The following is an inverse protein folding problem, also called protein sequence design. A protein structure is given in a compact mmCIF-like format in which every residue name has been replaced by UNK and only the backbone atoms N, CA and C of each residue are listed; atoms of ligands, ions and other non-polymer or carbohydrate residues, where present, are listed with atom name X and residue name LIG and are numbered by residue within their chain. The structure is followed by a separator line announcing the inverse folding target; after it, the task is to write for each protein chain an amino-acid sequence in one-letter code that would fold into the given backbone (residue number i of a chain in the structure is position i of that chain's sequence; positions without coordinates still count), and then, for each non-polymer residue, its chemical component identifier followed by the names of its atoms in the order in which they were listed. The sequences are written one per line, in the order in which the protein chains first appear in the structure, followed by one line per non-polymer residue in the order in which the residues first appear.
data_IF_183705627017
#
_entry.id   IF_183705627017
#
_cell.length_a   1.000
_cell.length_b   1.000
_cell.length_c   1.000
_cell.angle_alpha   90.00
_cell.angle_beta   90.00
_cell.angle_gamma   90.00
#
_symmetry.space_group_name_H-M   'P 1'
#
loop_
_entity.id
_entity.type
_entity.pdbx_description
1 polymer ?
#
# COMPACT_ATOMS: atom_id res chain seq x y z
N UNK A 1 15.26 -16.99 56.09
CA UNK A 1 14.75 -17.85 54.26
C UNK A 1 13.06 -16.89 53.63
N UNK A 2 12.56 -15.97 53.99
CA UNK A 2 11.67 -15.26 53.30
C UNK A 2 11.96 -13.52 53.36
N UNK A 3 13.22 -13.20 53.63
CA UNK A 3 13.56 -12.10 53.67
C UNK A 3 14.87 -11.19 51.82
N UNK A 4 14.86 -13.09 51.40
CA UNK A 4 15.92 -12.53 50.22
C UNK A 4 14.56 -12.71 48.75
N UNK A 5 13.86 -12.79 48.67
CA UNK A 5 12.57 -13.03 47.45
C UNK A 5 12.41 -11.38 47.42
N UNK A 6 12.88 -10.45 48.04
CA UNK A 6 12.11 -8.87 47.69
C UNK A 6 13.33 -8.19 47.28
N UNK A 7 14.50 -8.52 47.13
CA UNK A 7 15.34 -7.53 46.50
C UNK A 7 15.76 -7.84 44.94
N UNK A 8 15.06 -8.52 44.31
CA UNK A 8 15.29 -8.58 43.23
C UNK A 8 14.60 -8.08 42.05
N UNK A 9 13.04 -7.84 42.64
CA UNK A 9 12.24 -6.97 42.13
C UNK A 9 12.38 -5.25 41.73
N UNK A 10 13.19 -4.73 42.51
CA UNK A 10 13.06 -3.05 43.01
C UNK A 10 14.04 -2.73 42.15
N UNK A 11 15.05 -3.05 41.00
CA UNK A 11 15.95 -2.40 40.35
C UNK A 11 15.66 -2.54 38.66
N UNK A 12 14.18 -2.59 38.27
CA UNK A 12 13.95 -3.08 36.77
C UNK A 12 13.30 -1.41 36.40
N UNK A 13 12.70 -0.61 37.09
CA UNK A 13 12.03 0.77 36.94
C UNK A 13 12.25 2.29 37.17
N UNK A 14 13.56 2.35 37.35
CA UNK A 14 14.28 3.53 37.33
C UNK A 14 14.71 3.78 36.04
N UNK A 15 14.64 4.15 34.71
CA UNK A 15 15.60 4.45 33.60
C UNK A 15 15.20 5.17 32.77
N UNK A 16 13.75 5.53 32.89
CA UNK A 16 12.74 6.07 31.62
C UNK A 16 12.05 7.21 32.28
N UNK A 17 12.77 8.04 32.56
CA UNK A 17 12.01 8.91 33.24
C UNK A 17 13.41 10.56 32.44
N UNK A 18 13.29 10.56 31.49
CA UNK A 18 13.96 11.95 30.91
C UNK A 18 13.68 12.22 29.29
N UNK A 19 12.94 12.81 29.69
CA UNK A 19 11.84 14.00 28.20
C UNK A 19 13.28 14.50 27.68
N UNK A 20 13.63 14.62 26.61
CA UNK A 20 13.90 16.20 25.94
C UNK A 20 12.86 16.54 24.87
N UNK A 21 12.24 17.48 26.12
CA UNK A 21 11.24 18.78 25.13
C UNK A 21 12.11 18.86 23.66
N UNK A 22 11.47 19.17 22.30
CA UNK A 22 11.41 19.46 21.15
C UNK A 22 9.84 20.01 20.16
N UNK A 23 9.41 20.82 20.47
CA UNK A 23 9.13 21.12 18.74
C UNK A 23 7.74 20.86 18.82
N UNK A 24 6.27 21.00 19.33
CA UNK A 24 5.57 21.67 18.93
C UNK A 24 5.39 23.05 17.58
N UNK A 25 5.32 22.40 16.20
CA UNK A 25 5.20 23.86 15.50
C UNK A 25 4.39 23.50 14.02
N UNK A 26 3.51 22.70 14.12
CA UNK A 26 2.97 22.01 13.06
C UNK A 26 1.59 21.82 13.24
N UNK A 27 1.05 22.26 14.27
CA UNK A 27 -0.84 21.96 14.51
C UNK A 27 -1.22 23.63 14.09
N UNK A 28 -0.63 24.55 13.64
CA UNK A 28 -1.05 25.82 13.49
C UNK A 28 -1.64 26.21 11.82
N UNK A 29 -1.65 24.88 10.73
CA UNK A 29 -1.78 25.46 9.56
C UNK A 29 -3.08 24.60 9.16
N UNK A 30 -3.99 24.15 9.75
CA UNK A 30 -5.12 23.54 9.93
C UNK A 30 -6.69 24.06 9.42
N UNK A 31 -6.91 25.81 9.97
CA UNK A 31 -7.39 26.25 10.51
C UNK A 31 -7.48 27.74 9.73
N UNK A 32 -8.22 27.70 8.35
CA UNK A 32 -8.26 28.40 7.34
C UNK A 32 -8.94 29.78 8.26
N UNK A 33 -8.12 31.24 8.67
CA UNK A 33 -8.74 31.89 8.37
C UNK A 33 -7.72 33.45 7.48
N UNK A 34 -7.93 33.84 6.45
CA UNK A 34 -7.43 35.06 5.70
C UNK A 34 -7.26 36.47 6.31
N UNK A 35 -6.57 37.58 6.18
CA UNK A 35 -6.95 38.06 5.41
C UNK A 35 -5.95 38.43 4.39
N UNK A 36 -6.02 39.08 2.86
CA UNK A 36 -5.97 39.94 2.52
C UNK A 36 -4.91 40.69 1.95
N UNK A 37 -4.29 41.76 1.18
CA UNK A 37 -4.38 41.20 -0.58
C UNK A 37 -3.26 41.84 -1.52
N UNK A 38 -2.13 41.16 -1.81
CA UNK A 38 -1.27 41.47 -2.37
C UNK A 38 -1.09 41.29 -4.25
N UNK A 39 -1.66 42.33 -5.17
CA UNK A 39 -0.84 42.29 -6.50
C UNK A 39 0.72 42.10 -6.92
N UNK A 40 0.84 40.77 -7.83
CA UNK A 40 1.49 40.88 -9.00
C UNK A 40 1.41 39.25 -9.83
N UNK A 41 0.54 39.66 -10.90
CA UNK A 41 1.20 39.63 -12.48
C UNK A 41 1.52 38.86 -12.76
N UNK A 42 1.28 38.17 -14.20
CA UNK A 42 1.31 37.10 -14.37
C UNK A 42 2.89 36.39 -15.33
N UNK A 43 2.96 35.24 -15.76
CA UNK A 43 3.83 34.76 -16.27
C UNK A 43 3.71 33.48 -16.73
N UNK A 44 2.73 33.42 -18.25
CA UNK A 44 3.60 32.93 -19.22
C UNK A 44 3.92 31.41 -19.39
N UNK A 45 2.71 30.54 -19.33
CA UNK A 45 3.12 29.28 -20.64
C UNK A 45 4.68 29.64 -21.17
N UNK A 46 5.89 29.30 -21.42
CA UNK A 46 6.83 28.76 -21.36
C UNK A 46 7.13 27.32 -22.38
N UNK A 47 6.87 27.50 -23.37
CA UNK A 47 7.03 26.33 -24.34
C UNK A 47 8.54 26.36 -24.50
N UNK A 48 9.33 25.05 -24.36
CA UNK A 48 10.80 24.95 -24.49
C UNK A 48 11.35 23.37 -24.38
N UNK A 49 12.02 23.13 -25.48
CA UNK A 49 12.38 23.47 -26.55
C UNK A 49 13.41 22.19 -26.78
N UNK A 50 13.26 22.16 -28.19
CA UNK A 50 13.77 20.66 -28.49
C UNK A 50 15.36 20.54 -28.08
N UNK A 51 15.45 19.22 -27.44
CA UNK A 51 16.92 18.51 -27.35
C UNK A 51 17.31 17.76 -28.02
N UNK A 52 18.11 17.39 -28.81
CA UNK A 52 18.50 16.03 -29.58
C UNK A 52 18.39 14.88 -29.10
N UNK A 53 18.26 13.89 -30.07
CA UNK A 53 18.26 12.34 -30.38
C UNK A 53 18.62 11.57 -29.13
N UNK A 54 17.65 11.64 -28.20
CA UNK A 54 17.33 10.47 -27.04
C UNK A 54 15.87 9.65 -27.19
N UNK A 55 16.05 8.46 -26.38
CA UNK A 55 14.40 7.17 -26.59
C UNK A 55 13.38 8.48 -26.90
N UNK A 56 12.58 8.32 -28.08
CA UNK A 56 11.41 8.75 -28.01
C UNK A 56 10.50 8.60 -27.10
N UNK A 57 10.51 9.87 -25.96
CA UNK A 57 9.18 9.74 -25.14
C UNK A 57 7.92 9.00 -25.34
N UNK A 58 7.34 8.14 -24.28
CA UNK A 58 5.79 7.66 -24.99
C UNK A 58 4.72 8.79 -24.59
N UNK A 59 3.72 8.10 -25.56
CA UNK A 59 2.38 8.51 -25.79
C UNK A 59 2.09 9.44 -24.33
N UNK A 60 1.82 8.70 -23.10
CA UNK A 60 1.42 9.05 -22.00
C UNK A 60 1.76 10.35 -21.33
N UNK A 61 0.66 11.36 -20.89
CA UNK A 61 0.51 12.41 -20.45
C UNK A 61 1.52 12.15 -19.35
N UNK A 62 3.10 13.58 -19.42
CA UNK A 62 3.59 13.47 -18.56
C UNK A 62 3.72 14.95 -16.96
N UNK A 63 3.41 14.41 -15.95
CA UNK A 63 3.32 15.53 -15.08
C UNK A 63 4.57 15.62 -14.11
N UNK A 64 4.92 16.97 -14.04
CA UNK A 64 6.25 16.64 -13.16
C UNK A 64 5.75 16.89 -11.70
N UNK A 65 5.92 16.10 -10.78
CA UNK A 65 6.13 16.38 -9.21
C UNK A 65 6.98 16.59 -8.58
N UNK A 66 6.91 17.63 -8.15
CA UNK A 66 7.89 17.89 -6.98
C UNK A 66 7.12 18.55 -5.53
N UNK A 67 6.43 18.93 -5.44
CA UNK A 67 5.26 19.07 -3.98
C UNK A 67 3.63 18.43 -4.08
N UNK A 68 3.99 18.29 -2.54
CA UNK A 68 2.21 17.53 -2.52
C UNK A 68 0.95 18.37 -2.82
N UNK A 69 0.70 19.34 -3.00
CA UNK A 69 -0.17 20.23 -3.45
C UNK A 69 -0.50 20.08 -5.16
N UNK A 70 0.31 19.14 -6.03
CA UNK A 70 0.40 18.97 -6.97
C UNK A 70 -1.19 17.62 -6.83
N UNK A 71 -1.50 16.83 -5.69
CA UNK A 71 -2.16 16.02 -5.49
C UNK A 71 -3.75 16.89 -5.72
N UNK A 72 -4.29 17.17 -6.81
CA UNK A 72 -5.88 16.82 -6.57
C UNK A 72 -6.79 16.32 -5.79
N UNK A 73 -7.96 16.07 -5.62
CA UNK A 73 -8.58 15.38 -4.67
C UNK A 73 -8.51 13.68 -5.28
N UNK A 74 -7.56 13.42 -5.27
CA UNK A 74 -7.17 11.98 -5.33
C UNK A 74 -7.62 11.68 -3.52
N UNK A 75 -7.69 10.47 -3.25
CA UNK A 75 -8.39 9.47 -1.90
C UNK A 75 -6.98 9.90 -1.27
N UNK A 76 -7.44 9.91 0.27
CA UNK A 76 -6.72 10.29 1.44
C UNK A 76 -5.61 9.12 1.39
N UNK A 77 -6.05 7.81 0.71
CA UNK A 77 -4.64 6.53 0.99
C UNK A 77 -3.92 7.11 -0.09
N UNK A 78 -4.62 7.50 -1.41
CA UNK A 78 -3.87 7.24 -2.42
C UNK A 78 -2.67 8.84 -2.46
N UNK A 79 -3.40 9.99 -1.56
CA UNK A 79 -2.52 11.13 -1.47
C UNK A 79 -1.34 10.80 -0.64
N UNK A 80 -1.71 9.76 0.41
CA UNK A 80 -0.65 9.46 1.35
C UNK A 80 0.41 8.69 1.19
N UNK A 81 0.22 7.85 0.17
CA UNK A 81 1.45 7.18 -0.90
C UNK A 81 1.53 8.39 -1.73
N UNK A 82 1.40 8.98 -2.17
CA UNK A 82 1.81 10.10 -3.09
C UNK A 82 3.10 11.27 -2.19
N UNK A 83 2.62 11.80 -1.44
CA UNK A 83 3.73 12.69 0.02
C UNK A 83 5.03 12.37 -0.95
N UNK A 84 5.58 11.06 -0.03
CA UNK A 84 6.85 11.38 -0.18
C UNK A 84 7.55 11.41 -1.71
N UNK A 85 6.97 10.77 -2.62
CA UNK A 85 7.26 10.96 -4.19
C UNK A 85 7.63 12.50 -4.33
N UNK A 86 6.71 13.52 -3.94
CA UNK A 86 6.93 14.68 -3.88
C UNK A 86 8.34 15.29 -3.61
N UNK A 87 8.76 15.23 -2.50
CA UNK A 87 9.98 15.65 -2.06
C UNK A 87 11.41 14.97 -2.39
N UNK A 88 10.82 14.02 -3.33
CA UNK A 88 12.26 13.53 -4.23
C UNK A 88 12.31 13.87 -5.23
N UNK A 89 11.23 14.61 -6.28
CA UNK A 89 10.91 14.59 -7.15
C UNK A 89 11.14 13.23 -8.43
N UNK A 90 9.77 13.29 -8.82
CA UNK A 90 9.32 12.62 -9.82
C UNK A 90 8.59 13.17 -10.94
N UNK A 91 8.73 12.02 -12.34
CA UNK A 91 8.30 12.08 -13.30
C UNK A 91 6.37 11.47 -13.17
N UNK A 92 5.79 11.50 -13.48
CA UNK A 92 4.44 10.58 -13.31
C UNK A 92 3.98 10.30 -14.71
N UNK A 93 3.62 9.20 -15.07
CA UNK A 93 3.00 8.98 -16.71
C UNK A 93 1.78 8.04 -16.41
N UNK A 94 0.60 8.49 -15.98
CA UNK A 94 -0.27 8.17 -15.21
C UNK A 94 -1.61 8.15 -16.79
N UNK A 95 -2.20 8.88 -17.60
CA UNK A 95 -2.81 8.81 -18.28
C UNK A 95 -2.61 8.97 -19.98
N UNK A 96 -3.24 7.91 -20.65
CA UNK A 96 -2.56 7.23 -21.84
C UNK A 96 -3.84 6.98 -22.49
N UNK A 97 -4.29 8.04 -23.79
CA UNK A 97 -5.16 7.90 -24.44
C UNK A 97 -5.20 7.00 -25.31
N UNK A 98 -6.26 6.38 -25.87
CA UNK A 98 -6.30 5.22 -26.81
C UNK A 98 -6.47 5.79 -28.03
N UNK A 99 -5.22 5.72 -29.21
CA UNK A 99 -5.78 5.97 -30.56
C UNK A 99 -5.54 4.40 -31.28
N UNK A 100 -5.91 4.75 -32.98
CA UNK A 100 -6.01 2.98 -32.89
C UNK A 100 -4.65 2.41 -32.97
N UNK A 101 -3.47 2.71 -33.08
CA UNK A 101 -2.41 2.07 -33.09
C UNK A 101 -2.23 1.15 -31.44
N UNK A 102 -2.55 1.68 -30.60
CA UNK A 102 -3.00 1.19 -29.58
C UNK A 102 -3.72 0.66 -28.93
N UNK A 103 -5.21 0.57 -30.09
CA UNK A 103 -5.92 0.03 -30.08
C UNK A 103 -5.62 -1.67 -30.84
N UNK A 104 -4.89 -1.66 -31.82
CA UNK A 104 -4.34 -2.60 -32.40
C UNK A 104 -3.17 -3.33 -31.43
N UNK A 105 -2.69 -2.70 -30.75
CA UNK A 105 -1.90 -3.27 -30.24
C UNK A 105 -1.83 -4.12 -29.18
N UNK A 106 -3.87 -4.25 -28.48
CA UNK A 106 -4.11 -4.33 -27.31
C UNK A 106 -4.46 -5.84 -28.15
N UNK A 107 -5.39 -5.82 -29.27
CA UNK A 107 -5.95 -6.80 -30.01
C UNK A 107 -5.00 -7.97 -30.63
N UNK A 108 -3.79 -7.56 -30.70
CA UNK A 108 -3.10 -8.26 -31.15
C UNK A 108 -2.48 -9.43 -29.97
N UNK A 109 -2.42 -8.38 -28.66
CA UNK A 109 -2.17 -9.14 -27.35
C UNK A 109 -2.82 -10.27 -26.78
N UNK A 110 -4.50 -10.15 -27.50
CA UNK A 110 -5.11 -11.02 -26.84
C UNK A 110 -5.89 -10.60 -25.20
N UNK A 111 -5.06 -9.89 -24.69
CA UNK A 111 -5.46 -9.50 -23.22
C UNK A 111 -6.80 -9.09 -23.08
N UNK A 112 -7.74 -8.69 -24.13
CA UNK A 112 -8.89 -7.99 -24.40
C UNK A 112 -9.76 -8.91 -24.82
N UNK A 113 -9.75 -9.79 -25.28
CA UNK A 113 -10.28 -11.05 -26.24
C UNK A 113 -11.00 -11.62 -24.59
N UNK A 114 -11.94 -12.25 -25.00
CA UNK A 114 -13.05 -12.76 -24.50
C UNK A 114 -12.65 -14.39 -23.81
N UNK A 115 -11.82 -15.03 -24.71
CA UNK A 115 -11.39 -16.06 -24.44
C UNK A 115 -10.56 -15.49 -23.29
N UNK A 116 -9.24 -14.64 -23.12
CA UNK A 116 -8.62 -14.50 -22.01
C UNK A 116 -8.80 -14.38 -20.91
N UNK A 117 -10.14 -13.66 -20.55
CA UNK A 117 -10.89 -13.26 -19.57
C UNK A 117 -11.42 -14.40 -19.11
N UNK A 118 -12.26 -15.34 -19.88
CA UNK A 118 -12.60 -16.66 -19.35
C UNK A 118 -11.74 -17.69 -18.97
N UNK A 119 -10.55 -17.48 -19.70
CA UNK A 119 -9.20 -18.92 -18.65
C UNK A 119 -8.57 -18.43 -18.15
N UNK A 120 -8.35 -16.34 -17.32
CA UNK A 120 -7.69 -15.93 -16.23
C UNK A 120 -8.88 -16.22 -15.40
N UNK A 121 -10.21 -15.77 -15.08
CA UNK A 121 -11.42 -15.91 -14.36
C UNK A 121 -11.55 -17.94 -14.08
N UNK A 122 -10.93 -18.65 -14.90
CA UNK A 122 -11.32 -20.15 -14.55
C UNK A 122 -9.77 -20.51 -13.82
N UNK A 123 -9.09 -19.86 -13.83
CA UNK A 123 -7.90 -20.35 -13.14
C UNK A 123 -7.84 -18.97 -12.18
N UNK A 124 -8.55 -18.19 -11.81
CA UNK A 124 -8.58 -17.51 -10.51
C UNK A 124 -9.31 -18.09 -9.34
N UNK A 125 -10.74 -19.11 -9.93
CA UNK A 125 -11.85 -19.87 -9.18
C UNK A 125 -10.97 -21.17 -9.03
N UNK A 126 -10.04 -21.88 -9.74
CA UNK A 126 -9.46 -22.81 -9.28
C UNK A 126 -8.62 -22.95 -7.90
N UNK A 127 -7.72 -21.39 -8.10
CA UNK A 127 -6.72 -21.00 -7.22
C UNK A 127 -7.57 -20.71 -5.96
N UNK A 128 -8.54 -20.11 -6.28
CA UNK A 128 -9.34 -19.68 -5.22
C UNK A 128 -10.15 -20.84 -4.14
N UNK A 129 -10.64 -22.02 -5.36
CA UNK A 129 -11.30 -22.86 -4.51
C UNK A 129 -10.16 -23.61 -3.78
N UNK A 130 -9.12 -23.80 -4.20
CA UNK A 130 -8.16 -24.69 -3.74
C UNK A 130 -7.35 -24.57 -2.18
N UNK A 131 -7.45 -22.89 -1.93
CA UNK A 131 -6.96 -22.25 -0.74
C UNK A 131 -8.26 -22.47 -0.08
N UNK A 132 -9.26 -22.67 -0.41
CA UNK A 132 -10.68 -23.08 0.99
C UNK A 132 -10.68 -24.63 0.93
N UNK A 133 -10.14 -25.18 0.09
CA UNK A 133 -10.55 -26.48 0.64
C UNK A 133 -8.81 -27.06 0.98
N UNK A 134 -7.88 -26.45 1.32
CA UNK A 134 -6.46 -26.52 2.26
C UNK A 134 -6.68 -25.66 3.26
N UNK A 135 -7.30 -24.85 3.69
CA UNK A 135 -7.49 -24.01 5.05
C UNK A 135 -8.96 -23.99 5.74
N UNK A 136 -9.72 -25.01 5.11
CA UNK A 136 -11.15 -25.26 6.20
C UNK A 136 -11.92 -23.96 6.15
N UNK A 137 -11.43 -23.06 5.88
CA UNK A 137 -12.37 -21.46 5.78
C UNK A 137 -13.50 -21.43 5.05
N UNK A 138 -14.70 -21.83 5.94
CA UNK A 138 -16.27 -21.48 5.54
C UNK A 138 -16.63 -20.34 4.37
N UNK A 139 -15.64 -19.18 4.58
CA UNK A 139 -16.12 -17.71 4.34
C UNK A 139 -15.71 -17.82 2.35
N UNK A 140 -17.10 -17.34 2.26
CA UNK A 140 -16.86 -16.51 0.37
C UNK A 140 -15.52 -15.85 0.53
N UNK A 141 -15.05 -16.43 -0.34
CA UNK A 141 -13.57 -15.26 -1.15
C UNK A 141 -14.39 -14.30 -1.93
N UNK A 142 -14.40 -13.10 -1.83
CA UNK A 142 -15.43 -12.13 -2.08
C UNK A 142 -13.60 -11.95 -3.65
N UNK A 143 -12.83 -12.01 -3.77
CA UNK A 143 -12.00 -12.08 -5.17
C UNK A 143 -12.72 -11.82 -6.25
N UNK A 144 -12.99 -10.16 -6.23
CA UNK A 144 -13.51 -9.78 -7.66
C UNK A 144 -12.93 -10.87 -8.89
N UNK A 145 -14.16 -10.84 -9.78
CA UNK A 145 -13.34 -11.47 -11.21
C UNK A 145 -13.09 -10.33 -12.60
N UNK A 146 -13.21 -10.54 -13.50
CA UNK A 146 -12.84 -9.61 -14.95
C UNK A 146 -14.46 -9.88 -15.02
N UNK A 147 -15.47 -8.09 -14.73
CA UNK A 147 -16.62 -8.45 -15.45
C UNK A 147 -16.26 -8.90 -16.93
N UNK A 148 -17.39 -9.66 -17.24
CA UNK A 148 -17.90 -10.03 -18.77
C UNK A 148 -18.15 -8.86 -19.69
N UNK A 149 -18.63 -7.73 -19.35
CA UNK A 149 -18.97 -6.45 -19.77
C UNK A 149 -17.39 -6.36 -21.01
N UNK A 150 -18.36 -6.28 -22.18
CA UNK A 150 -17.29 -5.63 -23.29
C UNK A 150 -16.22 -4.32 -23.07
N UNK A 151 -15.16 -4.74 -22.61
CA UNK A 151 -14.33 -4.22 -22.62
C UNK A 151 -13.75 -3.15 -23.79
N UNK A 152 -14.82 -1.15 -23.52
CA UNK A 152 -14.63 -0.47 -24.91
C UNK A 152 -13.00 -0.10 -25.35
N UNK A 153 -12.69 -0.70 -26.20
CA UNK A 153 -11.51 -0.56 -26.67
C UNK A 153 -11.95 0.26 -27.86
N UNK A 154 -12.40 1.24 -27.54
CA UNK A 154 -12.70 2.96 -28.22
C UNK A 154 -11.93 3.87 -28.07
N UNK A 155 -11.72 4.13 -29.23
CA UNK A 155 -10.42 5.54 -29.66
C UNK A 155 -10.99 6.63 -28.65
N UNK A 156 -10.12 7.03 -28.23
CA UNK A 156 -10.29 7.95 -27.19
C UNK A 156 -10.47 7.79 -25.89
N UNK A 157 -10.80 6.61 -25.57
CA UNK A 157 -10.46 5.85 -23.86
C UNK A 157 -9.24 6.54 -23.55
N UNK A 158 -9.53 6.65 -22.34
CA UNK A 158 -8.38 7.21 -21.24
C UNK A 158 -8.21 6.01 -20.37
N UNK A 159 -6.89 5.68 -20.43
CA UNK A 159 -6.43 4.69 -19.53
C UNK A 159 -5.44 5.59 -18.60
N UNK A 160 -6.05 5.07 -17.37
CA UNK A 160 -5.45 5.26 -16.08
C UNK A 160 -5.00 4.54 -15.29
N UNK A 161 -3.57 4.93 -14.60
CA UNK A 161 -3.00 4.22 -13.73
C UNK A 161 -2.57 4.68 -12.41
N UNK A 162 -2.35 4.10 -11.63
CA UNK A 162 -2.46 4.68 -10.21
C UNK A 162 -1.09 5.37 -10.13
N UNK A 163 -0.34 4.52 -9.99
CA UNK A 163 1.84 4.95 -9.95
C UNK A 163 2.10 4.45 -10.72
N UNK A 164 2.95 5.26 -11.91
CA UNK A 164 3.86 5.20 -13.05
C UNK A 164 4.62 6.30 -12.64
N UNK A 165 5.94 5.87 -11.82
CA UNK A 165 6.77 7.13 -11.45
C UNK A 165 8.40 7.10 -12.10
N UNK A 166 9.48 8.23 -12.61
CA UNK A 166 10.43 8.22 -13.22
C UNK A 166 11.36 9.04 -12.22
N UNK A 167 12.20 8.63 -11.55
CA UNK A 167 13.27 9.35 -10.26
C UNK A 167 14.36 10.67 -11.34
N UNK A 168 14.98 11.33 -10.94
CA UNK A 168 15.94 11.90 -11.58
C UNK A 168 17.12 11.83 -10.82
N UNK A 169 16.86 10.70 -9.94
CA UNK A 169 18.43 10.24 -8.89
C UNK A 169 18.13 8.88 -8.60
N UNK A 170 18.91 8.23 -8.29
CA UNK A 170 18.62 6.26 -8.18
C UNK A 170 18.36 6.62 -7.06
N UNK A 171 17.28 6.03 -6.75
CA UNK A 171 16.64 5.36 -5.12
C UNK A 171 16.33 4.29 -4.82
N UNK A 172 16.42 4.24 -3.83
CA UNK A 172 16.09 2.64 -3.38
C UNK A 172 14.28 2.43 -2.80
N UNK A 173 14.04 1.27 -3.06
CA UNK A 173 12.96 0.89 -2.92
C UNK A 173 12.34 0.92 -1.70
N UNK A 174 13.11 0.39 -0.90
CA UNK A 174 12.40 0.22 0.83
C UNK A 174 12.74 1.78 0.98
N UNK A 175 13.41 2.80 0.59
CA UNK A 175 13.55 4.15 1.28
C UNK A 175 12.05 5.22 0.65
N UNK A 176 11.67 4.38 -0.72
CA UNK A 176 10.96 4.84 -1.07
C UNK A 176 9.37 4.65 -0.36
N UNK A 177 9.42 4.08 -0.38
CA UNK A 177 8.22 3.17 1.07
C UNK A 177 7.96 3.16 2.15
N UNK A 178 9.09 3.53 2.92
CA UNK A 178 9.67 3.66 4.44
C UNK A 178 8.33 4.06 5.10
N UNK A 179 7.48 5.20 4.93
CA UNK A 179 6.19 5.58 5.93
C UNK A 179 5.14 4.76 5.32
N UNK A 180 5.27 3.75 4.26
CA UNK A 180 3.73 3.20 4.32
C UNK A 180 3.91 2.34 4.54
N UNK A 181 5.04 1.34 4.74
CA UNK A 181 5.13 0.09 5.11
C UNK A 181 5.74 -0.25 6.61
N UNK A 182 5.01 -0.80 7.70
CA UNK A 182 4.94 -0.87 8.82
C UNK A 182 6.43 -1.57 9.27
N UNK A 183 6.13 -2.97 8.44
CA UNK A 183 6.82 -4.02 8.95
C UNK A 183 7.50 -4.89 7.31
N UNK A 184 8.73 -4.42 7.02
CA UNK A 184 8.74 -4.76 5.98
C UNK A 184 8.84 -6.59 5.16
N UNK A 185 8.93 -7.18 6.50
CA UNK A 185 8.92 -8.77 6.42
C UNK A 185 7.85 -9.46 5.99
N UNK A 186 6.78 -9.20 6.85
CA UNK A 186 5.73 -9.01 6.57
C UNK A 186 4.52 -8.65 6.01
N UNK A 187 5.04 -7.20 5.70
CA UNK A 187 3.85 -6.44 4.58
C UNK A 187 3.82 -6.95 3.03
N UNK A 188 5.43 -6.96 2.78
CA UNK A 188 5.80 -7.43 1.71
C UNK A 188 5.78 -8.91 0.80
N UNK A 189 4.90 -8.97 -0.12
CA UNK A 189 5.25 -10.07 -0.45
C UNK A 189 5.62 -10.70 -1.98
N UNK A 190 6.51 -10.80 -2.43
CA UNK A 190 7.55 -11.33 -3.86
C UNK A 190 6.70 -12.10 -4.40
N UNK A 191 6.03 -12.05 -5.81
CA UNK A 191 5.32 -13.07 -6.55
C UNK A 191 5.83 -13.20 -7.82
N UNK A 192 5.99 -14.38 -8.63
CA UNK A 192 6.68 -14.58 -10.09
C UNK A 192 7.92 -15.11 -9.49
N UNK A 193 8.84 -14.95 -10.70
CA UNK A 193 9.91 -15.79 -10.89
C UNK A 193 11.03 -15.48 -10.27
N UNK A 194 11.35 -13.42 -10.31
CA UNK A 194 12.53 -13.28 -9.30
C UNK A 194 12.21 -13.41 -8.21
N UNK A 195 13.52 -13.74 -7.63
CA UNK A 195 13.37 -13.62 -6.02
C UNK A 195 14.67 -12.78 -5.38
N UNK A 196 13.98 -11.44 -6.05
CA UNK A 196 15.24 -10.35 -6.01
C UNK A 196 13.74 -9.63 -4.55
N UNK A 197 15.05 -9.34 -3.14
CA UNK A 197 14.16 -8.81 -2.47
C UNK A 197 13.94 -7.24 -1.88
N UNK A 198 12.77 -7.19 -1.67
CA UNK A 198 12.55 -5.56 -2.16
C UNK A 198 13.18 -4.35 -1.49
N UNK A 199 13.93 -4.74 -0.66
CA UNK A 199 15.14 -4.25 0.25
C UNK A 199 16.20 -4.02 -0.66
N UNK A 200 16.46 -4.82 -1.32
CA UNK A 200 17.61 -5.10 -2.48
C UNK A 200 17.57 -3.99 -4.32
N UNK A 201 16.13 -3.45 -4.05
CA UNK A 201 15.93 -2.83 -5.27
C UNK A 201 16.62 -1.42 -5.18
N UNK A 202 17.52 -0.84 -6.20
CA UNK A 202 17.57 -0.07 -6.51
C UNK A 202 17.07 0.57 -7.80
N UNK A 203 16.08 1.87 -7.59
CA UNK A 203 15.61 2.56 -8.98
C UNK A 203 16.84 3.14 -9.80
N UNK A 204 17.38 2.92 -10.87
CA UNK A 204 18.37 3.70 -11.55
C UNK A 204 17.43 5.18 -12.23
N UNK A 205 18.15 6.04 -11.97
CA UNK A 205 18.18 7.46 -12.51
C UNK A 205 17.28 6.85 -14.31
N UNK A 206 15.66 7.49 -14.75
CA UNK A 206 15.12 7.11 -15.85
C UNK A 206 14.96 6.02 -15.62
N UNK A 207 15.12 4.84 -14.99
CA UNK A 207 14.29 3.64 -15.44
C UNK A 207 12.61 4.68 -14.36
N UNK A 208 11.62 3.52 -14.60
CA UNK A 208 10.08 3.42 -13.80
C UNK A 208 9.96 2.13 -12.61
N UNK A 209 8.91 2.79 -11.85
CA UNK A 209 7.74 1.95 -10.70
C UNK A 209 6.60 2.38 -11.40
N UNK A 210 5.89 1.22 -11.68
CA UNK A 210 4.63 1.02 -11.62
C UNK A 210 4.18 0.27 -10.63
N UNK A 211 3.22 0.97 -10.11
CA UNK A 211 2.07 0.18 -9.08
C UNK A 211 0.77 0.92 -8.96
N UNK A 212 -0.19 -0.69 -9.03
CA UNK A 212 -1.47 -0.21 -8.88
C UNK A 212 -2.13 -0.15 -7.63
N UNK A 213 -3.07 0.64 -7.27
CA UNK A 213 -3.46 0.61 -5.66
C UNK A 213 -4.67 0.49 -5.29
N UNK A 214 -4.76 -0.52 -4.08
CA UNK A 214 -6.56 -0.59 -3.94
C UNK A 214 -6.44 -0.80 -2.91
N UNK A 215 -7.95 -0.25 -2.19
CA UNK A 215 -8.32 -0.17 -0.75
C UNK A 215 -8.88 -1.45 -0.38
N UNK A 216 -9.31 -2.49 -1.22
CA UNK A 216 -10.01 -3.74 -0.74
C UNK A 216 -9.01 -4.83 -1.37
N UNK A 217 -8.79 -5.88 -1.11
CA UNK A 217 -7.76 -6.90 -1.37
C UNK A 217 -8.37 -7.87 -2.17
N UNK A 218 -10.18 -7.55 -2.28
CA UNK A 218 -10.85 -8.39 -3.09
C UNK A 218 -10.30 -7.83 -4.51
N UNK A 219 -10.32 -6.81 -4.82
CA UNK A 219 -10.16 -6.30 -6.34
C UNK A 219 -8.52 -6.70 -6.56
N UNK A 220 -7.31 -6.99 -6.04
CA UNK A 220 -6.31 -7.45 -6.37
C UNK A 220 -6.32 -8.00 -8.15
N UNK A 221 -6.92 -8.80 -8.49
CA UNK A 221 -7.29 -9.80 -9.73
C UNK A 221 -7.66 -8.75 -10.90
N UNK A 222 -8.60 -7.56 -10.90
CA UNK A 222 -8.90 -6.22 -11.89
C UNK A 222 -7.53 -5.42 -11.64
N UNK A 223 -6.67 -4.98 -10.82
CA UNK A 223 -5.57 -4.47 -10.40
C UNK A 223 -4.78 -5.02 -11.21
N UNK A 224 -4.32 -6.25 -10.93
CA UNK A 224 -3.60 -7.23 -11.80
C UNK A 224 -3.75 -6.79 -13.23
N UNK A 225 -5.14 -7.02 -13.73
CA UNK A 225 -4.98 -7.45 -15.29
C UNK A 225 -4.79 -5.64 -15.74
N UNK A 226 -5.32 -4.50 -14.90
CA UNK A 226 -5.36 -3.91 -15.34
C UNK A 226 -3.39 -3.30 -15.49
N UNK A 227 -2.41 -4.07 -14.79
CA UNK A 227 -1.46 -3.95 -15.07
C UNK A 227 -0.68 -4.80 -16.11
N UNK A 228 -1.26 -6.04 -15.83
CA UNK A 228 -0.65 -7.01 -17.70
C UNK A 228 -0.75 -5.95 -18.45
N UNK A 229 -2.39 -4.77 -18.82
CA UNK A 229 -2.67 -4.41 -20.06
C UNK A 229 -1.27 -3.30 -20.34
N UNK A 230 -1.37 -2.64 -19.08
CA UNK A 230 -0.48 -1.30 -19.20
C UNK A 230 1.10 -2.07 -19.17
N UNK A 231 1.59 -2.97 -19.03
CA UNK A 231 2.87 -3.93 -19.55
C UNK A 231 2.78 -4.29 -21.10
N UNK A 232 1.67 -4.76 -22.08
CA UNK A 232 1.76 -4.93 -23.36
C UNK A 232 1.72 -3.07 -23.65
N UNK A 233 1.64 -2.43 -23.19
CA UNK A 233 0.99 -0.96 -23.61
C UNK A 233 2.62 0.01 -23.09
N UNK A 234 3.48 -0.57 -22.31
CA UNK A 234 4.57 0.04 -21.36
C UNK A 234 5.16 1.11 -22.67
N UNK A 235 5.41 0.81 -23.77
CA UNK A 235 6.65 1.56 -24.71
C UNK A 235 5.79 2.57 -25.02
N UNK A 236 4.80 2.84 -24.88
CA UNK A 236 3.66 3.84 -25.28
C UNK A 236 3.83 4.47 -24.43
N UNK A 237 3.15 4.11 -22.65
CA UNK A 237 3.16 4.50 -21.72
C UNK A 237 4.42 5.71 -21.73
N UNK A 238 6.19 4.81 -21.05
CA UNK A 238 6.94 5.25 -20.48
C UNK A 238 7.81 5.87 -22.09
N UNK A 239 7.76 5.03 -22.89
CA UNK A 239 8.69 5.79 -24.38
C UNK A 239 9.74 4.24 -24.50
N UNK A 240 9.91 4.29 -25.73
CA UNK A 240 10.77 2.91 -26.46
C UNK A 240 11.85 2.63 -25.18
N UNK A 241 12.02 0.98 -24.91
CA UNK A 241 13.52 0.87 -24.11
C UNK A 241 13.51 1.13 -22.75
N UNK A 242 12.39 1.82 -22.45
CA UNK A 242 12.25 2.37 -21.12
C UNK A 242 12.21 0.92 -19.69
N UNK A 243 12.88 1.38 -19.29
CA UNK A 243 13.45 -0.01 -18.09
C UNK A 243 12.39 0.21 -17.00
N UNK A 244 11.75 -0.96 -16.01
CA UNK A 244 10.63 -1.19 -15.20
C UNK A 244 11.72 -1.70 -14.42
N UNK A 245 12.31 -0.78 -13.14
CA UNK A 245 13.26 -1.71 -11.71
C UNK A 245 12.18 -2.31 -11.01
N UNK A 246 11.10 -2.04 -10.99
CA UNK A 246 10.28 -2.63 -9.68
C UNK A 246 8.23 -2.34 -10.59
N UNK A 247 7.21 -3.77 -10.28
CA UNK A 247 6.41 -4.07 -10.31
C UNK A 247 5.38 -4.18 -9.01
N UNK A 248 3.90 -3.72 -9.04
CA UNK A 248 3.64 -4.26 -7.56
C UNK A 248 1.94 -4.04 -7.30
N UNK A 249 1.38 -4.33 -6.58
CA UNK A 249 0.16 -3.62 -5.66
C UNK A 249 0.05 -3.55 -4.62
N UNK A 250 -0.21 -2.18 -4.46
CA UNK A 250 -0.55 -1.68 -3.03
C UNK A 250 -1.72 -1.75 -2.61
N UNK A 251 -1.94 -2.54 -1.83
CA UNK A 251 -3.07 -3.25 -0.89
C UNK A 251 -3.44 -2.46 0.76
N UNK A 252 -4.53 -2.33 0.62
CA UNK A 252 -5.16 -1.84 1.98
C UNK A 252 -5.98 -2.68 2.40
N UNK A 253 -6.31 -2.61 3.67
CA UNK A 253 -7.85 -3.44 4.03
C UNK A 253 -7.45 -4.45 5.25
N UNK A 254 -8.26 -5.53 5.68
CA UNK A 254 -7.84 -6.57 6.73
C UNK A 254 -6.90 -7.42 6.00
N UNK A 255 -5.85 -7.43 6.98
CA UNK A 255 -4.60 -8.44 7.09
C UNK A 255 -4.95 -9.74 6.23
N UNK A 256 -6.00 -10.43 6.98
CA UNK A 256 -6.24 -11.52 6.36
C UNK A 256 -6.96 -11.87 5.03
N UNK A 257 -7.53 -10.64 4.23
CA UNK A 257 -8.05 -10.97 3.34
C UNK A 257 -6.46 -10.35 2.56
N UNK A 258 -5.95 -9.82 2.53
CA UNK A 258 -4.36 -9.61 2.29
C UNK A 258 -3.35 -10.73 2.12
N UNK A 259 -3.21 -11.22 3.17
CA UNK A 259 -2.52 -12.66 3.00
C UNK A 259 -3.10 -14.07 1.92
N UNK A 260 -4.48 -13.78 2.37
CA UNK A 260 -4.93 -14.76 1.51
C UNK A 260 -4.98 -14.40 -0.22
N UNK A 261 -5.13 -13.41 -0.44
CA UNK A 261 -5.10 -12.48 -1.63
C UNK A 261 -3.59 -12.81 -2.12
N UNK A 262 -2.29 -12.40 -1.49
CA UNK A 262 -1.05 -12.94 -1.64
C UNK A 262 -0.78 -14.41 -2.35
N UNK A 263 -1.25 -15.35 -1.72
CA UNK A 263 -1.06 -16.87 -1.80
C UNK A 263 -2.19 -16.87 -3.01
N UNK A 264 -3.26 -16.22 -3.35
CA UNK A 264 -3.75 -16.66 -4.96
C UNK A 264 -3.07 -16.15 -5.75
N UNK A 265 -2.33 -14.88 -5.72
CA UNK A 265 -1.71 -14.29 -6.66
C UNK A 265 -0.54 -14.70 -7.06
N UNK A 266 0.05 -15.50 -6.00
CA UNK A 266 1.60 -16.21 -5.76
C UNK A 266 1.13 -17.60 -6.58
N UNK A 267 -0.27 -18.10 -6.76
CA UNK A 267 -0.72 -19.52 -7.63
C UNK A 267 -1.06 -19.07 -8.92
N UNK A 268 -1.29 -18.06 -9.15
CA UNK A 268 -1.82 -17.59 -10.38
C UNK A 268 -0.60 -17.20 -11.19
N UNK A 269 0.35 -16.31 -10.85
CA UNK A 269 1.85 -16.26 -11.29
C UNK A 269 2.72 -17.68 -11.62
N UNK A 270 2.78 -18.99 -10.77
CA UNK A 270 3.09 -20.16 -11.20
C UNK A 270 2.30 -20.31 -12.02
N UNK A 271 1.33 -20.41 -12.03
CA UNK A 271 0.03 -21.50 -13.42
C UNK A 271 0.22 -21.00 -14.89
N UNK A 272 0.08 -19.72 -14.59
CA UNK A 272 -0.25 -18.66 -16.07
C UNK A 272 -0.10 -19.38 -17.31
N UNK A 273 1.23 -19.43 -16.96
CA UNK A 273 1.83 -19.54 -18.58
C UNK A 273 1.51 -20.93 -19.02
N UNK A 274 0.84 -21.93 -18.33
CA UNK A 274 0.41 -23.76 -18.60
C UNK A 274 -1.14 -23.15 -19.13
N UNK A 275 -1.59 -22.14 -18.31
CA UNK A 275 -2.86 -21.27 -19.40
C UNK A 275 -3.12 -20.21 -20.47
N UNK A 276 -1.73 -20.55 -21.26
CA UNK A 276 -1.17 -19.94 -22.21
C UNK A 276 -1.64 -18.58 -21.86
N UNK A 277 -1.98 -17.93 -20.60
CA UNK A 277 -2.39 -16.37 -20.24
C UNK A 277 -0.85 -15.47 -20.32
N UNK A 278 -0.69 -14.75 -20.94
CA UNK A 278 -0.27 -13.42 -21.60
C UNK A 278 -0.01 -12.72 -20.17
N UNK A 279 1.05 -12.98 -19.24
CA UNK A 279 1.55 -11.93 -17.88
C UNK A 279 2.34 -11.21 -17.79
N UNK A 280 2.59 -10.24 -16.82
CA UNK A 280 4.31 -9.24 -16.73
C UNK A 280 5.38 -10.58 -16.55
N UNK A 281 6.70 -10.00 -17.26
CA UNK A 281 7.60 -10.51 -17.31
C UNK A 281 8.20 -10.74 -15.71
N UNK A 282 7.71 -11.35 -14.98
CA UNK A 282 8.83 -11.42 -13.40
C UNK A 282 10.08 -11.76 -13.33
N UNK A 283 10.55 -12.38 -14.48
CA UNK A 283 12.11 -13.27 -14.77
C UNK A 283 13.40 -11.65 -14.86
N UNK A 284 12.48 -10.47 -15.95
CA UNK A 284 13.82 -9.69 -15.50
C UNK A 284 12.87 -8.41 -14.72
N UNK A 285 11.48 -7.97 -14.37
CA UNK A 285 11.47 -7.34 -13.76
C UNK A 285 10.68 -7.87 -12.05
N UNK A 286 10.76 -7.44 -10.46
CA UNK A 286 10.67 -8.15 -9.59
C UNK A 286 9.08 -7.70 -9.69
N UNK A 287 7.96 -8.09 -9.00
CA UNK A 287 6.88 -8.06 -8.58
C UNK A 287 6.72 -7.98 -7.24
N UNK A 288 5.93 -7.33 -6.42
CA UNK A 288 5.55 -7.07 -5.29
C UNK A 288 4.29 -7.19 -4.86
N UNK A 289 3.53 -7.45 -3.68
CA UNK A 289 2.49 -7.02 -3.19
C UNK A 289 2.69 -6.71 -1.52
N UNK A 290 2.40 -5.49 -1.64
CA UNK A 290 2.67 -4.82 -0.40
C UNK A 290 1.53 -4.16 0.10
N UNK A 291 1.45 -4.63 1.62
CA UNK A 291 -0.16 -4.27 2.45
C UNK A 291 0.71 -2.79 3.11
N UNK A 292 0.01 -2.17 3.36
CA UNK A 292 -0.27 -0.47 3.66
C UNK A 292 -1.32 -0.07 4.23
N UNK A 293 -1.40 -0.96 5.54
CA UNK A 293 -2.72 -0.65 6.54
C UNK A 293 -2.87 1.09 6.11
N UNK A 294 -3.98 1.88 6.31
CA UNK A 294 -4.68 3.00 6.69
C UNK A 294 -3.89 3.18 7.76
N UNK A 295 -3.35 4.55 7.65
CA UNK A 295 -3.18 5.39 9.10
C UNK A 295 -3.83 7.09 8.53
N UNK A 296 -5.65 6.62 8.72
CA UNK A 296 -5.83 7.83 9.42
C UNK A 296 -6.20 8.12 10.69
N UNK A 297 -6.29 9.27 10.76
CA UNK A 297 -5.95 9.71 11.92
C UNK A 297 -7.14 9.38 12.92
N UNK A 298 -8.14 9.20 12.38
CA UNK A 298 -9.38 8.51 13.23
C UNK A 298 -9.36 6.68 13.39
N UNK A 299 -8.68 6.11 12.41
CA UNK A 299 -8.22 4.76 12.65
C UNK A 299 -6.71 4.61 13.55
N UNK A 300 -6.05 5.32 13.87
CA UNK A 300 -5.17 5.77 14.70
C UNK A 300 -6.17 6.55 16.15
N UNK A 301 -6.96 7.06 16.20
CA UNK A 301 -7.73 7.43 17.44
C UNK A 301 -8.81 6.32 17.52
N UNK A 302 -9.44 5.14 17.15
CA UNK A 302 -10.10 4.32 17.02
C UNK A 302 -9.17 3.31 17.60
N UNK A 303 -7.67 2.59 17.09
CA UNK A 303 -7.38 1.75 17.66
C UNK A 303 -6.85 2.35 19.50
N UNK A 304 -6.48 3.80 19.26
CA UNK A 304 -6.39 4.36 20.59
C UNK A 304 -7.06 4.30 21.23
N UNK A 305 -8.91 4.40 20.69
CA UNK A 305 -10.53 4.45 21.83
C UNK A 305 -10.01 3.03 22.36
N UNK A 306 -10.16 1.95 21.01
CA UNK A 306 -10.53 0.13 21.70
C UNK A 306 -8.79 -0.23 22.34
N UNK A 307 -7.52 0.71 22.34
CA UNK A 307 -6.61 0.36 24.00
C UNK A 307 -7.05 1.18 24.91
N UNK A 308 -7.71 2.40 25.20
CA UNK A 308 -8.21 2.93 26.01
C UNK A 308 -9.31 1.74 27.18
N UNK A 309 -10.29 1.55 26.10
CA UNK A 309 -11.53 0.72 25.99
C UNK A 309 -10.56 -1.18 27.07
N UNK A 310 -9.67 -0.93 26.40
CA UNK A 310 -8.49 -2.25 26.95
C UNK A 310 -8.38 -2.11 28.70
N UNK A 311 -7.79 -0.83 28.28
CA UNK A 311 -7.29 -0.32 29.64
C UNK A 311 -8.08 -0.35 30.73
N UNK A 312 -9.25 0.18 30.74
CA UNK A 312 -10.80 0.53 31.40
C UNK A 312 -10.87 -0.79 31.69
N UNK A 313 -11.09 -1.87 31.09
CA UNK A 313 -11.51 -3.08 31.43
C UNK A 313 -10.89 -3.96 32.58
N UNK A 314 -8.94 -3.93 31.72
CA UNK A 314 -7.93 -4.06 33.17
C UNK A 314 -8.23 -3.79 34.38
N UNK A 315 -8.72 -2.17 34.32
CA UNK A 315 -8.52 -1.21 35.27
C UNK A 315 -9.92 -1.77 36.63
N UNK A 316 -11.21 -2.30 35.65
CA UNK A 316 -11.98 -2.88 36.39
C UNK A 316 -11.83 -3.94 37.02
N UNK A 317 -11.13 -4.93 36.14
CA UNK A 317 -10.88 -6.19 36.94
C UNK A 317 -9.87 -6.32 38.16
N UNK A 318 -8.85 -5.21 38.16
CA UNK A 318 -7.79 -5.11 39.25
C UNK A 318 -8.65 -4.32 40.67
N UNK A 319 -9.39 -3.82 40.34
CA UNK A 319 -10.80 -3.01 41.28
C UNK A 319 -11.21 -4.20 41.91
N UNK A 320 -11.75 -5.06 41.19
CA UNK A 320 -12.76 -5.89 41.43
C UNK A 320 -11.96 -7.04 42.84
N UNK A 321 -10.59 -7.08 42.48
CA UNK A 321 -9.55 -7.77 43.02
C UNK A 321 -9.08 -7.37 44.13
N UNK A 322 -9.24 -5.83 44.46
CA UNK A 322 -9.12 -5.34 45.23
C UNK A 322 -9.94 -5.19 46.30
N UNK A 323 -11.14 -5.18 45.94
CA UNK A 323 -12.17 -5.33 46.56
C UNK A 323 -12.58 -6.90 47.12
N UNK A 324 -12.90 -7.90 46.35
CA UNK A 324 -12.45 -8.68 47.47
C UNK A 324 -11.20 -9.11 48.39
N UNK A 325 -9.84 -8.27 47.72
CA UNK A 325 -8.85 -8.83 48.97
C UNK A 325 -8.82 -8.13 49.86
N UNK A 326 -10.00 -6.61 50.15
CA UNK A 326 -10.83 -6.27 51.32
C UNK A 326 -11.75 -6.64 51.93
N UNK A 327 -12.46 -7.36 51.07
CA UNK A 327 -13.63 -7.97 52.04
C UNK A 327 -13.15 -9.47 53.12
N UNK A 328 -11.95 -10.15 52.32
CA UNK A 328 -11.39 -11.32 53.08
C UNK A 328 -10.31 -10.44 54.12
N UNK A 329 -9.87 -9.40 54.00
CA UNK A 329 -8.92 -8.94 55.36
C UNK A 329 -9.85 -7.99 56.27
N UNK A 330 -11.00 -7.58 55.83
CA UNK A 330 -11.88 -6.70 56.54
C UNK A 330 -12.11 -7.69 58.40
N UNK A 331 -12.77 -9.12 57.76
CA UNK A 331 -13.63 -9.89 58.84
C UNK A 331 -11.67 -10.25 60.08
N UNK A 332 -10.41 -10.37 59.39
CA UNK A 332 -9.37 -11.06 59.93
C UNK A 332 -8.70 -9.54 61.00
N UNK A 333 -8.56 -8.17 60.23
CA UNK A 333 -8.68 -7.01 61.04
C UNK A 333 -9.71 -6.58 61.98
N UNK A 334 -11.25 -7.09 62.03
CA UNK A 334 -11.90 -7.11 63.34
C UNK A 334 -11.83 -8.16 64.06
N UNK A 335 -11.22 -9.26 63.54
CA UNK A 335 -11.22 -10.44 65.49
C UNK A 335 -9.95 -9.81 65.60
N UNK A 336 -8.82 -9.22 64.96
CA UNK A 336 -7.35 -8.87 65.94
C UNK A 336 -8.08 -7.97 66.51
N UNK A 337 -8.49 -6.63 66.13
CA UNK A 337 -8.96 -5.81 67.05
C UNK A 337 -9.99 -6.02 68.18
N UNK A 338 -10.82 -6.85 67.99
CA UNK A 338 -11.53 -7.53 69.08
C UNK A 338 -10.44 -8.59 70.20
N UNK A 339 -9.65 -9.19 69.58
CA UNK A 339 -8.69 -10.00 70.55
C UNK A 339 -7.71 -9.07 71.43
N UNK A 340 -7.54 -7.95 71.24
CA UNK A 340 -6.76 -6.58 71.67
C UNK A 340 -7.31 -5.87 72.80
N UNK A 341 -8.77 -5.77 72.79
CA UNK A 341 -9.57 -4.86 73.76
C UNK A 341 -9.62 -6.11 74.73
#
# INVERSE_FOLDING_TARGET
PLCEMLSASARGAAAALLVPSLHLRQVHAFLGLSPMPGRCRGLALTKSSKTRRGSQMGKATREWYDSARHLGATGLFESSVFGRFASIGSIRREKLILDQELVDLLEASGIHSQEYREQFNQLANRVCDAYRQGNCTTGLLGISRLEEKKLKTVINYQYQIDMCLSFKQSTNLATLFEDVIDQLEDDVRSVGISQQSFQDVVVHKGEYIYFEVTREPTKLLEKLYQMVRTYVLRDEYMGKGAKIAALGLLVNGKREEYEQACWCLKEIFARASMHNLTMVDTTKTPFFIVYTPNRNVFSTMLEVQKSIEGLDKRIDGVSEQLNELHDMLQPVLLRLNQKAS
#
